data_IF_723430657939
#
_entry.id   IF_723430657939
#
_cell.length_a   1.000
_cell.length_b   1.000
_cell.length_c   1.000
_cell.angle_alpha   90.00
_cell.angle_beta   90.00
_cell.angle_gamma   90.00
#
_symmetry.space_group_name_H-M   'P 1'
#
loop_
_entity.id
_entity.type
_entity.pdbx_description
1 polymer ?
#
# COMPACT_ATOMS: atom_id res chain seq x y z
N UNK A 1 -11.96 -37.57 -55.21
CA UNK A 1 -12.28 -37.87 -53.84
C UNK A 1 -11.46 -37.08 -53.04
N UNK A 2 -11.98 -36.02 -52.05
CA UNK A 2 -11.08 -35.51 -51.32
C UNK A 2 -11.82 -35.16 -50.00
N UNK A 3 -11.07 -35.97 -48.99
CA UNK A 3 -11.64 -35.62 -47.54
C UNK A 3 -11.15 -34.45 -47.15
N UNK A 4 -12.49 -33.89 -46.69
CA UNK A 4 -12.36 -32.84 -45.83
C UNK A 4 -12.21 -33.05 -44.11
N UNK A 5 -11.11 -32.92 -43.54
CA UNK A 5 -10.12 -32.91 -42.27
C UNK A 5 -11.47 -31.67 -41.56
N UNK A 6 -12.33 -32.55 -40.60
CA UNK A 6 -12.95 -31.54 -39.43
C UNK A 6 -11.70 -30.99 -38.68
N UNK A 7 -11.73 -29.52 -38.02
CA UNK A 7 -10.87 -28.49 -37.33
C UNK A 7 -11.64 -28.87 -36.39
N UNK A 8 -11.35 -29.94 -35.23
CA UNK A 8 -12.19 -29.28 -33.82
C UNK A 8 -11.74 -28.56 -32.75
N UNK A 9 -12.58 -27.29 -32.71
CA UNK A 9 -12.59 -26.31 -31.69
C UNK A 9 -12.51 -26.70 -30.48
N UNK A 10 -10.97 -26.37 -30.09
CA UNK A 10 -11.15 -26.88 -28.34
C UNK A 10 -11.70 -25.00 -28.08
N UNK A 11 -13.24 -25.58 -27.36
CA UNK A 11 -13.94 -24.51 -26.31
C UNK A 11 -13.13 -24.68 -24.76
N UNK A 12 -12.33 -23.62 -24.63
CA UNK A 12 -11.64 -22.90 -23.71
C UNK A 12 -12.65 -22.16 -22.80
N UNK A 13 -13.38 -23.45 -21.40
CA UNK A 13 -13.97 -23.32 -20.81
C UNK A 13 -13.42 -21.90 -19.87
N UNK A 14 -13.88 -20.79 -20.24
CA UNK A 14 -13.42 -19.40 -19.19
C UNK A 14 -14.29 -19.68 -18.14
N UNK A 15 -13.70 -20.29 -16.90
CA UNK A 15 -13.68 -20.28 -15.34
C UNK A 15 -13.95 -19.24 -15.04
N UNK A 16 -15.29 -18.67 -14.42
CA UNK A 16 -15.25 -17.20 -13.81
C UNK A 16 -14.93 -17.38 -12.71
N UNK A 17 -13.31 -16.30 -12.70
CA UNK A 17 -12.60 -16.25 -11.54
C UNK A 17 -13.86 -15.51 -10.59
N UNK A 18 -13.93 -15.80 -9.35
CA UNK A 18 -14.52 -15.65 -8.21
C UNK A 18 -14.47 -13.97 -7.82
N UNK A 19 -15.28 -12.78 -8.58
CA UNK A 19 -14.72 -11.68 -7.93
C UNK A 19 -14.86 -11.51 -6.79
N UNK A 20 -13.59 -11.76 -6.21
CA UNK A 20 -14.40 -11.56 -4.77
C UNK A 20 -14.48 -10.00 -4.16
N UNK A 21 -15.49 -10.12 -3.74
CA UNK A 21 -16.14 -8.39 -3.13
C UNK A 21 -15.05 -7.65 -2.29
N UNK A 22 -14.54 -6.81 -3.58
CA UNK A 22 -13.22 -5.93 -3.08
C UNK A 22 -14.12 -5.15 -1.47
N UNK A 23 -13.95 -5.62 -0.56
CA UNK A 23 -14.37 -4.45 0.29
C UNK A 23 -13.91 -3.51 0.56
N UNK A 24 -15.10 -2.01 0.18
CA UNK A 24 -14.14 -0.72 0.25
C UNK A 24 -13.38 -0.82 1.10
N UNK A 25 -12.20 -0.31 1.21
CA UNK A 25 -11.07 0.66 1.86
C UNK A 25 -11.86 1.15 3.24
N UNK A 26 -11.68 0.95 4.76
CA UNK A 26 -12.24 1.14 5.53
C UNK A 26 -11.28 0.96 6.43
N UNK A 27 -10.79 2.60 7.15
CA UNK A 27 -9.78 2.13 8.36
C UNK A 27 -10.21 1.44 9.94
N UNK A 28 -9.28 1.00 10.26
CA UNK A 28 -10.11 -0.60 11.41
C UNK A 28 -9.74 0.25 12.40
N UNK A 29 -10.71 0.32 13.60
CA UNK A 29 -10.71 1.07 14.91
C UNK A 29 -9.54 0.31 15.99
N UNK A 30 -9.70 -0.91 15.27
CA UNK A 30 -8.62 -1.59 16.61
C UNK A 30 -7.38 -1.66 16.44
N UNK A 31 -6.57 -1.11 15.02
CA UNK A 31 -5.38 -0.70 15.06
C UNK A 31 -5.26 0.46 15.13
N UNK A 32 -5.97 1.81 14.83
CA UNK A 32 -6.02 3.00 14.14
C UNK A 32 -5.99 3.99 16.05
N UNK A 33 -5.21 4.93 16.49
CA UNK A 33 -5.29 5.56 17.49
C UNK A 33 -5.66 7.25 17.71
N UNK A 34 -6.48 7.13 16.42
CA UNK A 34 -6.88 8.71 16.28
C UNK A 34 -7.98 8.15 14.81
N UNK A 35 -8.94 9.35 15.06
CA UNK A 35 -9.86 9.47 14.32
C UNK A 35 -9.37 9.68 12.83
N UNK A 36 -10.23 8.86 11.68
CA UNK A 36 -9.49 9.62 10.53
C UNK A 36 -10.58 8.68 9.31
N UNK A 37 -10.11 9.31 8.18
CA UNK A 37 -11.14 8.73 6.97
C UNK A 37 -10.73 8.84 5.54
N UNK A 38 -10.90 7.94 5.04
CA UNK A 38 -10.38 7.36 3.65
C UNK A 38 -11.27 8.17 2.34
N UNK A 39 -10.82 9.32 1.72
CA UNK A 39 -11.68 10.16 0.92
C UNK A 39 -10.84 10.42 -0.63
N UNK A 40 -10.85 10.90 -1.65
CA UNK A 40 -9.97 11.09 -2.48
C UNK A 40 -8.56 12.06 -2.43
N UNK A 41 -7.92 11.70 -3.23
CA UNK A 41 -6.62 11.90 -2.96
C UNK A 41 -5.73 12.80 -4.18
N UNK A 42 -5.17 13.67 -3.92
CA UNK A 42 -4.64 14.69 -4.85
C UNK A 42 -3.59 14.16 -5.77
N UNK A 43 -2.58 13.03 -4.52
CA UNK A 43 -1.67 12.34 -4.67
C UNK A 43 -1.53 11.28 -5.59
N UNK A 44 -2.71 10.45 -4.90
CA UNK A 44 -3.07 9.19 -5.55
C UNK A 44 -4.31 8.38 -5.72
N UNK A 45 -5.25 8.50 -6.23
CA UNK A 45 -6.56 7.61 -5.82
C UNK A 45 -7.25 8.09 -4.94
N UNK A 46 -6.97 7.35 -3.03
CA UNK A 46 -7.44 7.41 -2.25
C UNK A 46 -6.31 7.78 -1.01
N UNK A 47 -6.43 8.72 -0.35
CA UNK A 47 -5.40 9.08 0.80
C UNK A 47 -6.58 8.21 1.95
N UNK A 48 -5.76 8.59 3.13
CA UNK A 48 -5.92 8.78 4.71
C UNK A 48 -5.91 10.33 5.04
N UNK A 49 -6.98 10.94 5.60
CA UNK A 49 -7.26 12.15 6.42
C UNK A 49 -7.46 12.18 7.60
N UNK A 50 -6.37 13.02 8.40
CA UNK A 50 -6.59 13.42 10.03
C UNK A 50 -8.01 13.84 9.95
N UNK A 51 -9.05 13.59 11.17
CA UNK A 51 -9.93 13.85 11.67
C UNK A 51 -9.76 14.36 12.68
N UNK A 52 -8.70 15.02 13.36
CA UNK A 52 -8.23 15.51 14.62
C UNK A 52 -7.30 15.84 15.19
N UNK A 53 -6.73 16.11 15.49
CA UNK A 53 -5.38 17.01 16.04
C UNK A 53 -4.57 15.74 16.46
N UNK A 54 -3.19 15.44 15.79
CA UNK A 54 -2.03 14.29 16.45
C UNK A 54 -1.09 14.69 16.56
N UNK A 55 -1.15 14.77 17.93
CA UNK A 55 0.59 15.10 18.34
C UNK A 55 1.70 14.56 18.21
N UNK A 56 3.44 15.58 17.81
CA UNK A 56 3.57 14.94 17.50
C UNK A 56 4.41 13.18 18.53
N UNK A 57 5.30 12.46 17.33
CA UNK A 57 5.86 11.04 18.53
C UNK A 57 4.69 10.05 18.70
N UNK A 58 3.52 9.83 18.22
CA UNK A 58 2.23 9.33 18.25
C UNK A 58 2.59 8.29 17.74
N UNK A 59 2.04 6.72 17.79
CA UNK A 59 1.85 6.02 17.39
C UNK A 59 0.20 6.18 16.70
N UNK A 60 0.07 6.25 15.26
CA UNK A 60 -1.24 6.98 14.56
C UNK A 60 -2.33 5.59 13.81
N UNK A 61 -1.88 4.69 13.37
CA UNK A 61 -2.16 3.47 13.22
C UNK A 61 -1.26 2.40 13.14
N UNK A 62 -1.33 1.14 13.11
CA UNK A 62 -0.70 0.15 12.76
C UNK A 62 -0.56 -0.48 11.23
N UNK A 63 0.45 -1.04 10.50
CA UNK A 63 0.26 -1.69 9.13
C UNK A 63 -0.20 -2.75 9.18
N UNK A 64 -1.67 -3.46 9.06
CA UNK A 64 -1.78 -4.83 9.30
C UNK A 64 -2.30 -6.03 7.62
N UNK A 65 -2.32 -7.17 7.90
CA UNK A 65 -2.16 -7.65 6.41
C UNK A 65 -1.87 -9.06 6.65
N UNK A 66 -1.83 -9.80 5.61
CA UNK A 66 -1.40 -11.34 5.38
C UNK A 66 0.23 -10.92 5.46
N UNK A 67 0.26 -12.01 6.65
CA UNK A 67 2.12 -12.12 6.55
C UNK A 67 2.71 -13.27 5.50
N UNK A 68 3.27 -12.60 4.43
CA UNK A 68 3.20 -13.46 3.16
C UNK A 68 5.22 -14.11 3.11
N UNK A 69 5.56 -15.18 2.63
CA UNK A 69 7.02 -15.41 2.58
C UNK A 69 7.46 -14.35 1.18
N UNK A 70 8.84 -14.20 0.92
CA UNK A 70 9.59 -13.60 0.03
C UNK A 70 9.07 -14.13 -1.40
N UNK A 71 9.03 -15.19 -1.44
CA UNK A 71 8.56 -15.91 -2.59
C UNK A 71 7.32 -15.68 -2.98
N UNK A 72 6.55 -15.41 -2.03
CA UNK A 72 5.10 -14.52 -2.15
C UNK A 72 4.73 -13.42 -2.68
N UNK A 73 5.99 -12.67 -1.65
CA UNK A 73 5.80 -11.11 -2.72
C UNK A 73 6.55 -11.16 -3.82
N UNK A 74 7.25 -11.74 -4.15
CA UNK A 74 7.83 -11.82 -5.78
C UNK A 74 6.49 -11.95 -6.56
N UNK A 75 5.68 -12.72 -6.49
CA UNK A 75 4.68 -13.39 -7.23
C UNK A 75 3.45 -12.58 -7.01
N UNK A 76 2.92 -11.72 -6.20
CA UNK A 76 2.32 -10.66 -5.68
C UNK A 76 2.51 -9.68 -6.08
N UNK A 77 4.02 -9.00 -6.12
CA UNK A 77 4.69 -7.90 -6.75
C UNK A 77 4.52 -7.66 -8.48
N UNK A 78 4.08 -8.74 -9.19
CA UNK A 78 3.91 -8.41 -10.46
C UNK A 78 2.81 -7.77 -10.75
N UNK A 79 1.68 -7.23 -9.53
CA UNK A 79 0.63 -6.53 -10.19
C UNK A 79 0.87 -5.38 -10.48
N UNK A 80 -0.33 -4.60 -10.80
CA UNK A 80 0.12 -3.15 -11.04
C UNK A 80 0.18 -2.18 -10.27
N UNK A 81 -0.67 -2.71 -8.89
CA UNK A 81 -1.27 -2.08 -7.77
C UNK A 81 -0.90 -3.10 -6.61
N UNK A 82 0.26 -2.60 -5.53
CA UNK A 82 0.50 -3.65 -4.46
C UNK A 82 0.49 -3.28 -3.32
N UNK A 83 0.06 -3.69 -2.03
CA UNK A 83 0.28 -3.25 -0.39
C UNK A 83 0.91 -3.88 0.21
N UNK A 84 2.38 -4.14 -0.20
CA UNK A 84 3.30 -5.17 0.21
C UNK A 84 4.55 -4.05 1.04
N UNK A 85 4.48 -4.19 2.12
CA UNK A 85 5.38 -3.92 3.26
C UNK A 85 6.47 -4.60 3.29
N UNK A 86 7.55 -5.13 3.11
CA UNK A 86 8.78 -5.59 3.96
C UNK A 86 9.04 -5.66 5.18
N UNK A 87 8.83 -6.87 5.71
CA UNK A 87 8.80 -6.54 7.10
C UNK A 87 10.25 -6.68 7.44
N UNK A 88 10.99 -7.87 6.96
CA UNK A 88 12.33 -8.26 7.44
C UNK A 88 12.76 -8.96 6.01
N UNK A 89 13.83 -9.38 6.18
CA UNK A 89 14.38 -10.11 5.20
C UNK A 89 13.36 -12.10 5.08
N UNK A 90 12.67 -11.90 5.97
CA UNK A 90 11.64 -13.45 5.38
C UNK A 90 10.36 -12.77 5.23
N UNK A 91 10.25 -11.95 5.69
CA UNK A 91 8.48 -11.82 5.60
C UNK A 91 8.14 -10.34 5.18
N UNK A 92 7.14 -10.23 4.15
CA UNK A 92 6.20 -9.04 3.86
C UNK A 92 4.70 -9.49 4.43
N UNK A 93 4.07 -8.02 4.41
CA UNK A 93 2.75 -7.89 5.13
C UNK A 93 2.10 -7.85 3.91
N UNK A 94 1.17 -8.25 3.67
CA UNK A 94 0.18 -7.85 2.07
C UNK A 94 -0.82 -7.52 2.49
N UNK A 95 -0.90 -5.98 2.73
CA UNK A 95 -2.30 -5.24 3.28
C UNK A 95 -3.55 -4.80 2.61
N UNK A 96 -3.26 -5.76 1.18
CA UNK A 96 -4.47 -6.04 0.51
C UNK A 96 -5.60 -7.18 1.27
N UNK A 97 -5.07 -8.08 2.09
CA UNK A 97 -5.72 -8.76 2.69
C UNK A 97 -5.58 -8.36 4.42
N UNK A 98 -6.81 -8.45 5.03
CA UNK A 98 -7.12 -7.71 6.45
C UNK A 98 -5.99 -6.44 6.59
N UNK A 99 -6.14 -5.41 5.89
CA UNK A 99 -5.42 -4.50 5.93
C UNK A 99 -6.18 -3.59 6.73
N UNK A 100 -5.91 -2.30 7.84
CA UNK A 100 -5.97 -1.76 8.50
C UNK A 100 -6.60 -0.30 8.26
N UNK A 101 -6.29 -0.20 6.79
CA UNK A 101 -6.35 1.22 6.37
C UNK A 101 -5.22 1.70 6.14
N UNK A 102 -3.83 1.73 6.67
CA UNK A 102 -2.98 2.33 6.59
C UNK A 102 -2.43 1.59 5.30
N UNK A 103 -2.66 1.03 4.30
CA UNK A 103 -2.06 0.78 3.21
C UNK A 103 -2.61 1.84 2.34
N UNK A 104 -3.83 2.52 2.57
CA UNK A 104 -4.40 3.78 1.94
C UNK A 104 -3.47 4.73 1.83
N UNK A 105 -2.42 4.76 2.50
CA UNK A 105 -1.70 6.07 3.23
C UNK A 105 -0.45 6.18 2.39
N UNK A 106 -0.89 7.20 1.15
CA UNK A 106 -0.16 7.73 0.24
C UNK A 106 1.32 7.86 0.29
N UNK A 107 2.57 7.97 -0.40
CA UNK A 107 3.79 8.40 -0.35
C UNK A 107 4.13 9.64 -0.54
N UNK A 108 5.04 10.26 0.48
CA UNK A 108 5.25 11.67 0.20
C UNK A 108 6.66 11.70 0.22
N UNK A 109 7.72 12.53 -0.23
CA UNK A 109 9.01 12.88 -0.15
C UNK A 109 9.37 13.62 0.95
N UNK A 110 7.95 14.28 1.84
CA UNK A 110 8.44 14.88 3.15
C UNK A 110 6.77 15.03 3.93
N UNK A 111 7.06 13.68 4.08
CA UNK A 111 6.53 13.07 4.83
C UNK A 111 5.87 13.14 5.96
N UNK A 112 4.34 13.57 6.60
CA UNK A 112 4.06 13.20 8.26
C UNK A 112 4.59 12.53 9.21
N UNK A 113 4.11 11.10 8.61
CA UNK A 113 4.98 10.39 9.23
C UNK A 113 6.09 9.60 9.01
N UNK A 114 6.37 8.84 9.65
CA UNK A 114 7.39 7.61 9.66
C UNK A 114 7.00 6.28 10.43
N UNK A 115 7.57 5.35 9.61
CA UNK A 115 7.59 3.91 9.93
C UNK A 115 8.32 3.68 11.10
N UNK A 116 8.36 2.80 12.32
CA UNK A 116 8.83 1.81 13.25
C UNK A 116 8.38 0.76 13.21
N UNK A 117 9.27 -0.04 13.35
CA UNK A 117 8.89 -1.64 13.05
C UNK A 117 9.44 -2.60 14.64
N UNK A 118 8.56 -3.03 15.43
CA UNK A 118 8.38 -3.03 17.05
C UNK A 118 8.22 -4.57 17.16
N UNK A 119 8.95 -5.26 17.20
CA UNK A 119 8.61 -7.01 17.63
C UNK A 119 7.86 -7.65 16.15
N UNK A 120 7.80 -7.45 15.16
CA UNK A 120 7.10 -7.53 13.64
C UNK A 120 5.46 -6.79 13.53
N UNK A 121 5.27 -5.94 14.37
CA UNK A 121 4.42 -4.71 14.36
C UNK A 121 5.19 -3.56 13.36
N UNK A 122 3.99 -3.58 12.55
CA UNK A 122 5.01 -1.66 11.61
C UNK A 122 3.38 -0.67 11.97
N UNK A 123 4.46 -0.13 12.45
CA UNK A 123 4.24 1.26 13.23
C UNK A 123 3.61 2.03 12.72
N UNK A 124 2.95 3.09 11.71
CA UNK A 124 3.05 4.79 11.09
C UNK A 124 2.92 5.66 12.32
N UNK A 125 4.07 6.32 12.55
CA UNK A 125 4.33 7.37 14.06
C UNK A 125 4.51 8.48 13.54
N UNK A 126 3.23 9.65 14.20
CA UNK A 126 3.07 11.12 13.65
C UNK A 126 4.85 11.41 13.76
N UNK A 127 5.42 12.23 12.78
CA UNK A 127 6.48 12.90 12.43
C UNK A 127 6.60 14.42 13.06
N UNK A 128 5.92 15.17 13.02
CA UNK A 128 5.09 16.07 13.59
C UNK A 128 3.80 16.14 14.15
N UNK A 129 3.34 17.06 14.60
CA UNK A 129 1.42 17.78 14.72
C UNK A 129 1.20 17.59 13.27
N UNK A 130 0.09 16.99 12.98
CA UNK A 130 -0.82 17.10 12.03
C UNK A 130 -2.60 17.51 12.70
N UNK A 131 -2.81 18.34 11.54
CA UNK A 131 -3.96 19.01 12.08
C UNK A 131 -5.16 18.46 11.08
N UNK A 132 -6.72 18.61 11.76
CA UNK A 132 -7.74 17.79 11.00
C UNK A 132 -7.62 18.31 9.85
N UNK A 133 -8.06 17.14 8.49
CA UNK A 133 -8.10 17.58 7.10
C UNK A 133 -6.61 17.39 6.38
N UNK A 134 -6.07 17.30 7.11
CA UNK A 134 -4.36 16.93 6.56
C UNK A 134 -4.45 15.47 6.39
N UNK A 135 -3.92 15.41 4.94
CA UNK A 135 -3.92 13.83 4.21
C UNK A 135 -2.22 12.88 4.78
N UNK A 136 -2.61 12.12 5.50
CA UNK A 136 -1.48 11.43 6.14
C UNK A 136 -0.68 10.55 4.89
N UNK A 137 0.80 11.00 5.28
CA UNK A 137 1.51 10.84 4.57
C UNK A 137 2.65 10.13 4.87
N UNK A 138 3.58 8.93 4.23
CA UNK A 138 4.46 8.19 4.67
C UNK A 138 5.71 8.32 3.40
N UNK A 139 7.48 8.01 3.61
CA UNK A 139 7.61 7.81 2.88
C UNK A 139 8.28 6.27 2.53
N UNK A 140 7.87 5.68 1.30
CA UNK A 140 7.92 4.13 0.86
C UNK A 140 9.10 3.67 0.84
N UNK A 141 10.44 4.80 0.50
CA UNK A 141 11.44 4.07 0.48
C UNK A 141 11.67 2.60 -0.36
N UNK A 142 11.26 3.15 -1.65
CA UNK A 142 11.21 1.80 -2.59
C UNK A 142 12.51 1.78 -3.10
N UNK A 143 13.53 0.50 -3.09
CA UNK A 143 14.76 0.30 -3.58
C UNK A 143 14.98 0.16 -4.99
N UNK A 144 16.04 1.44 -5.29
CA UNK A 144 16.92 1.84 -6.53
C UNK A 144 16.53 0.52 -7.27
N UNK A 145 16.95 -0.81 -6.97
CA UNK A 145 17.14 -2.20 -7.84
C UNK A 145 15.86 -2.10 -8.48
N UNK A 146 14.79 -1.85 -7.79
CA UNK A 146 13.22 -1.76 -8.55
C UNK A 146 13.07 -0.59 -9.77
N UNK A 147 12.35 -0.88 -10.73
CA UNK A 147 12.04 -0.20 -11.71
C UNK A 147 11.35 1.17 -11.10
N UNK A 148 12.02 2.46 -11.46
CA UNK A 148 11.66 3.87 -10.82
C UNK A 148 10.45 4.45 -11.16
N UNK A 149 9.76 4.97 -9.76
CA UNK A 149 8.52 5.61 -10.15
C UNK A 149 8.16 6.26 -10.21
N UNK A 150 7.67 7.01 -10.68
CA UNK A 150 7.05 9.32 -10.70
C UNK A 150 6.47 9.29 -9.55
N UNK A 151 7.27 10.39 -8.86
CA UNK A 151 6.36 10.52 -7.52
C UNK A 151 5.89 11.31 -7.40
N UNK A 152 4.09 11.98 -7.11
CA UNK A 152 3.41 12.47 -7.54
C UNK A 152 3.01 13.48 -6.41
N UNK A 153 4.02 13.80 -5.05
CA UNK A 153 3.37 14.52 -3.90
C UNK A 153 3.31 15.93 -3.35
N UNK A 154 3.59 16.18 -4.61
CA UNK A 154 3.93 17.82 -4.99
C UNK A 154 4.50 18.36 -3.56
N UNK A 155 5.16 17.74 -2.85
CA UNK A 155 5.54 18.85 -1.82
C UNK A 155 7.28 19.76 -2.36
N UNK A 156 7.70 20.59 -1.55
CA UNK A 156 8.84 21.50 -2.41
C UNK A 156 10.30 20.68 -2.55
N UNK A 157 9.92 19.39 -1.61
CA UNK A 157 11.21 18.42 -1.63
C UNK A 157 11.21 17.23 -2.06
N UNK A 158 10.34 17.51 -2.88
CA UNK A 158 10.06 16.03 -3.74
C UNK A 158 11.58 16.02 -4.50
N UNK A 159 11.39 14.42 -4.55
CA UNK A 159 12.59 13.73 -5.49
C UNK A 159 12.47 13.36 -6.75
N UNK A 160 11.30 13.50 -6.78
CA UNK A 160 10.59 13.41 -8.70
C UNK A 160 10.36 11.51 -8.71
N UNK A 161 10.81 10.76 -7.76
CA UNK A 161 10.96 9.25 -7.54
C UNK A 161 10.39 9.01 -6.50
N UNK A 162 9.68 7.67 -6.55
CA UNK A 162 9.67 7.23 -4.67
C UNK A 162 10.49 6.14 -4.22
N UNK A 163 11.86 5.96 -5.48
CA UNK A 163 12.78 5.07 -5.54
C UNK A 163 13.62 6.02 -4.35
N UNK A 164 14.98 5.68 -3.46
CA UNK A 164 15.61 6.07 -3.10
C UNK A 164 17.04 4.95 -2.97
N UNK A 165 18.42 5.80 -3.10
CA UNK A 165 19.57 4.43 -3.01
C UNK A 165 19.51 4.11 -1.70
N UNK A 166 19.69 2.51 -1.99
CA UNK A 166 20.07 1.95 -0.82
C UNK A 166 22.03 2.44 0.03
N UNK A 167 22.03 2.78 1.05
CA UNK A 167 22.81 2.97 1.84
C UNK A 167 23.46 2.05 2.20
#
# INVERSE_FOLDING_TARGET
MWRTGGKTALRVKCEKVATALVKSPNIDPRHACFQMEIRESRIHRRGVYALEHIPKGRKVIEYTGERISRRETKRRGLGSITYLFTLDNYWTIDGAIGGSGAEIINHCCDPNLYTRIVRGHILYMSKRVIVPGEELTVDYRFSDKLDPVRCRCRAKKCRGLINVKEE
#
